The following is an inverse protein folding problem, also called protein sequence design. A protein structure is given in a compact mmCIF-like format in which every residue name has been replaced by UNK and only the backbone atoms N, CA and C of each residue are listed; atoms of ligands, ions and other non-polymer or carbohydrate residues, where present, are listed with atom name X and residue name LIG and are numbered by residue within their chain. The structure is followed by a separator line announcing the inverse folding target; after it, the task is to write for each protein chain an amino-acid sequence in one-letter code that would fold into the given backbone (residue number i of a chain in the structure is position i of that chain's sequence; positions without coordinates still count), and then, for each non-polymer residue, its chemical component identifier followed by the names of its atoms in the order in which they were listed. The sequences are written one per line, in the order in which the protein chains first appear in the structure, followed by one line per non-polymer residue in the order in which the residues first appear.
data_IF_541233724909
#
_entry.id   IF_541233724909
#
_cell.length_a   1.000
_cell.length_b   1.000
_cell.length_c   1.000
_cell.angle_alpha   90.00
_cell.angle_beta   90.00
_cell.angle_gamma   90.00
#
_symmetry.space_group_name_H-M   'P 1'
#
loop_
_entity.id
_entity.type
_entity.pdbx_description
1 polymer ?
#
# COMPACT_ATOMS: atom_id res chain seq x y z
N UNK A 1 -9.37 17.54 -14.27
CA UNK A 1 -9.57 15.87 -13.63
C UNK A 1 -9.70 14.74 -15.01
N UNK A 2 -9.18 14.00 -14.55
CA UNK A 2 -9.16 12.75 -15.12
C UNK A 2 -9.53 11.45 -14.72
N UNK A 3 -9.86 10.62 -15.66
CA UNK A 3 -10.92 9.27 -15.46
C UNK A 3 -9.73 8.26 -15.49
N UNK A 4 -9.60 7.06 -14.87
CA UNK A 4 -9.13 6.14 -14.80
C UNK A 4 -9.77 4.82 -14.54
N UNK A 5 -9.41 3.94 -15.53
CA UNK A 5 -10.26 2.76 -15.39
C UNK A 5 -9.04 1.85 -14.88
N UNK A 6 -9.44 0.76 -14.09
CA UNK A 6 -8.33 -0.63 -13.92
C UNK A 6 -9.26 -1.65 -13.80
N UNK A 7 -8.78 -2.54 -14.86
CA UNK A 7 -9.20 -4.27 -14.31
C UNK A 7 -7.94 -5.08 -13.81
N UNK A 8 -8.26 -5.67 -13.60
CA UNK A 8 -7.54 -6.93 -12.31
C UNK A 8 -7.93 -7.94 -12.76
N UNK A 9 -7.38 -9.02 -13.25
CA UNK A 9 -7.32 -10.48 -12.65
C UNK A 9 -6.10 -11.28 -12.13
N UNK A 10 -6.64 -11.95 -11.03
CA UNK A 10 -5.81 -12.97 -9.97
C UNK A 10 -6.23 -14.32 -10.49
N UNK A 11 -5.39 -15.19 -9.90
CA UNK A 11 -5.10 -16.39 -9.65
C UNK A 11 -4.07 -16.45 -8.55
N UNK A 12 -4.75 -16.98 -7.18
CA UNK A 12 -4.50 -17.25 -6.22
C UNK A 12 -4.27 -18.67 -5.53
N UNK A 13 -2.75 -19.43 -5.18
CA UNK A 13 -2.98 -20.47 -4.55
C UNK A 13 -2.43 -20.39 -2.69
N UNK A 14 -3.58 -21.10 -1.90
CA UNK A 14 -3.33 -20.65 -0.74
C UNK A 14 -3.14 -22.37 -0.05
N UNK A 15 -2.14 -22.10 1.16
CA UNK A 15 -1.74 -23.13 1.99
C UNK A 15 -1.72 -22.81 2.98
N UNK A 16 -2.58 -23.15 3.54
CA UNK A 16 -2.66 -22.52 5.58
C UNK A 16 -2.80 -20.61 5.73
N UNK A 17 -1.91 -20.14 6.13
CA UNK A 17 -1.42 -18.89 6.68
C UNK A 17 -0.64 -18.35 5.00
N UNK A 18 -0.22 -18.99 4.10
CA UNK A 18 0.53 -18.51 2.92
C UNK A 18 -0.31 -18.60 1.42
N UNK A 19 -1.24 -17.26 1.18
CA UNK A 19 -0.79 -17.23 -0.43
C UNK A 19 -0.09 -16.27 -1.33
N UNK A 20 -0.04 -17.52 -2.37
CA UNK A 20 0.99 -16.75 -3.54
C UNK A 20 0.25 -17.08 -4.81
N UNK A 21 -0.06 -15.47 -5.26
CA UNK A 21 -0.89 -15.54 -6.72
C UNK A 21 0.15 -14.84 -7.81
N UNK A 22 -0.64 -14.59 -9.07
CA UNK A 22 0.07 -13.95 -10.03
C UNK A 22 -1.43 -13.33 -10.87
N UNK A 23 -1.01 -11.97 -10.95
CA UNK A 23 -2.25 -11.44 -11.00
C UNK A 23 -1.70 -10.53 -13.09
N UNK A 24 -2.97 -9.99 -13.06
CA UNK A 24 -2.87 -8.95 -14.05
C UNK A 24 -3.24 -7.64 -14.42
N UNK A 25 -3.14 -6.51 -14.43
CA UNK A 25 -3.22 -5.32 -13.97
C UNK A 25 -3.32 -3.89 -15.34
N UNK A 26 -4.54 -3.84 -16.12
CA UNK A 26 -4.37 -2.67 -16.73
C UNK A 26 -5.28 -1.99 -15.98
N UNK A 27 -4.31 -0.64 -16.46
CA UNK A 27 -4.83 1.04 -16.21
C UNK A 27 -4.69 1.89 -17.34
N UNK A 28 -6.27 2.36 -17.72
CA UNK A 28 -6.14 3.44 -18.51
C UNK A 28 -6.86 4.80 -17.93
N UNK A 29 -5.80 5.65 -18.14
CA UNK A 29 -5.98 6.67 -17.54
C UNK A 29 -6.24 7.88 -18.83
N UNK A 30 -7.16 8.97 -18.88
CA UNK A 30 -7.54 9.34 -19.87
C UNK A 30 -7.56 10.69 -18.99
N UNK A 31 -6.90 11.80 -19.88
CA UNK A 31 -7.02 13.16 -19.05
C UNK A 31 -7.76 14.66 -20.25
N UNK A 32 -8.31 14.88 -20.31
CA UNK A 32 -9.34 15.85 -21.11
C UNK A 32 -9.06 17.11 -20.33
N UNK A 33 -8.00 17.56 -19.79
CA UNK A 33 -7.74 18.94 -19.49
C UNK A 33 -5.80 19.07 -19.50
N UNK A 34 -5.18 19.76 -20.08
CA UNK A 34 -3.84 20.20 -20.47
C UNK A 34 -3.32 20.63 -18.86
N UNK A 35 -3.65 20.50 -17.50
CA UNK A 35 -2.98 20.88 -17.00
C UNK A 35 -1.71 20.09 -16.72
N UNK A 36 -0.47 20.95 -16.03
CA UNK A 36 0.65 20.67 -15.98
C UNK A 36 1.08 19.30 -15.53
N UNK A 37 2.23 18.02 -15.91
CA UNK A 37 2.16 17.01 -15.71
C UNK A 37 1.17 15.65 -15.74
N UNK A 38 -0.25 16.16 -15.95
CA UNK A 38 -1.24 15.14 -16.35
C UNK A 38 -1.79 14.69 -17.25
N UNK A 39 -1.43 13.33 -17.86
CA UNK A 39 -1.17 13.08 -19.12
C UNK A 39 -2.05 11.67 -19.48
N UNK A 40 -2.53 11.40 -20.43
CA UNK A 40 -3.33 10.08 -20.96
C UNK A 40 -2.24 9.18 -20.92
N UNK A 41 -2.20 7.99 -20.33
CA UNK A 41 -1.42 6.74 -20.53
C UNK A 41 -2.39 5.45 -20.00
N UNK A 42 -1.59 4.35 -20.74
CA UNK A 42 -1.94 3.16 -20.86
C UNK A 42 -0.86 2.12 -20.15
N UNK A 43 -1.09 1.36 -19.34
CA UNK A 43 -0.20 0.22 -18.11
C UNK A 43 -0.90 -0.82 -18.19
N UNK A 44 -0.20 -1.79 -18.76
CA UNK A 44 -0.58 -3.39 -18.16
C UNK A 44 0.92 -3.98 -17.56
N UNK A 45 0.27 -4.30 -16.63
CA UNK A 45 1.21 -5.02 -15.32
C UNK A 45 1.32 -6.41 -15.29
N UNK A 46 2.18 -7.24 -15.37
CA UNK A 46 1.87 -8.86 -14.54
C UNK A 46 2.49 -8.75 -12.81
N UNK A 47 1.92 -9.26 -12.11
CA UNK A 47 1.33 -9.08 -10.64
C UNK A 47 2.56 -9.99 -9.91
N UNK A 48 3.63 -10.42 -8.87
CA UNK A 48 3.66 -11.59 -8.12
C UNK A 48 3.05 -11.04 -6.78
N UNK A 49 2.65 -11.79 -6.05
CA UNK A 49 2.51 -11.04 -4.82
C UNK A 49 2.39 -12.78 -3.65
N UNK A 50 2.39 -12.35 -2.87
CA UNK A 50 2.64 -13.03 -1.45
C UNK A 50 2.04 -12.52 -0.14
N UNK A 51 0.82 -13.44 0.38
CA UNK A 51 0.61 -12.84 1.66
C UNK A 51 0.42 -14.02 2.54
N UNK A 52 1.29 -13.74 3.92
CA UNK A 52 1.35 -14.64 4.82
C UNK A 52 0.58 -13.59 5.92
N UNK A 53 -0.06 -14.27 6.49
CA UNK A 53 -1.04 -13.93 7.92
C UNK A 53 -1.28 -15.21 8.77
N UNK A 54 -0.41 -14.39 10.60
CA UNK A 54 -0.89 -15.76 11.61
C UNK A 54 -1.63 -14.49 12.26
N UNK A 55 -2.75 -15.52 13.08
CA UNK A 55 -3.94 -14.76 13.89
C UNK A 55 -3.56 -15.65 15.37
N UNK A 56 -3.59 -14.58 15.99
CA UNK A 56 -3.83 -15.36 17.51
C UNK A 56 -5.49 -14.32 17.83
N UNK A 57 -6.48 -15.93 18.30
CA UNK A 57 -7.66 -16.11 18.27
C UNK A 57 -7.94 -15.51 19.51
N UNK A 58 -6.80 -15.64 20.71
CA UNK A 58 -6.98 -15.33 22.41
C UNK A 58 -7.20 -13.54 22.39
N UNK A 59 -6.40 -12.92 20.94
CA UNK A 59 -6.70 -11.63 21.19
C UNK A 59 -7.88 -10.99 20.57
N UNK A 60 -9.08 -10.80 20.97
CA UNK A 60 -10.27 -10.38 20.43
C UNK A 60 -9.95 -8.86 19.82
N UNK A 61 -9.50 -7.74 20.49
CA UNK A 61 -8.97 -6.46 19.59
C UNK A 61 -8.24 -6.62 18.67
N UNK A 62 -7.18 -7.33 18.71
CA UNK A 62 -5.81 -7.24 17.91
C UNK A 62 -5.82 -8.65 17.60
N UNK A 63 -6.37 -9.38 16.74
CA UNK A 63 -6.18 -10.68 15.98
C UNK A 63 -5.55 -11.09 15.28
N UNK A 64 -4.77 -9.96 14.85
CA UNK A 64 -3.63 -10.73 13.52
C UNK A 64 -2.01 -9.98 14.26
N UNK A 65 -1.42 -11.32 14.97
CA UNK A 65 -0.29 -11.40 15.44
C UNK A 65 0.93 -10.99 14.44
N UNK A 66 0.89 -11.54 13.21
CA UNK A 66 1.77 -11.27 12.32
C UNK A 66 0.98 -11.38 10.72
N UNK A 67 1.47 -10.06 9.79
CA UNK A 67 1.23 -9.97 8.63
C UNK A 67 2.24 -9.34 7.86
N UNK A 68 2.68 -10.53 6.74
CA UNK A 68 3.18 -9.46 5.84
C UNK A 68 2.54 -10.13 4.16
N UNK A 69 2.54 -8.82 3.56
CA UNK A 69 2.19 -8.82 2.28
C UNK A 69 3.06 -7.81 1.13
N UNK A 70 3.65 -8.89 0.08
CA UNK A 70 4.95 -8.23 -1.02
C UNK A 70 3.82 -8.27 -1.94
N UNK A 71 4.11 -7.86 -2.79
CA UNK A 71 3.34 -7.58 -4.32
C UNK A 71 4.70 -6.74 -5.18
N UNK A 72 4.54 -7.54 -6.67
CA UNK A 72 6.23 -6.96 -7.10
C UNK A 72 5.45 -6.88 -8.66
N UNK A 73 5.03 -5.85 -9.17
CA UNK A 73 4.62 -5.56 -10.50
C UNK A 73 5.70 -5.22 -11.69
N UNK A 74 5.46 -5.90 -12.89
CA UNK A 74 6.50 -5.62 -13.82
C UNK A 74 5.52 -5.66 -14.82
N UNK A 75 6.13 -4.36 -15.90
CA UNK A 75 5.51 -3.94 -17.02
C UNK A 75 5.26 -3.01 -18.12
N UNK A 76 4.41 -2.56 -18.90
CA UNK A 76 4.98 -1.54 -19.82
C UNK A 76 3.74 -0.76 -19.54
N UNK A 77 4.67 0.40 -19.61
CA UNK A 77 3.31 1.84 -20.30
C UNK A 77 3.43 2.18 -21.35
N UNK A 78 2.37 2.57 -21.74
CA UNK A 78 2.55 3.44 -23.25
C UNK A 78 1.58 5.07 -22.89
N UNK A 79 2.73 6.15 -23.06
CA UNK A 79 2.08 7.40 -23.45
C UNK A 79 2.77 8.43 -24.48
N UNK A 80 1.85 9.03 -24.86
CA UNK A 80 1.96 9.56 -26.37
C UNK A 80 3.26 9.33 -27.46
N UNK A 81 2.72 7.94 -27.44
CA UNK A 81 3.67 7.04 -28.62
C UNK A 81 4.66 6.38 -27.97
N UNK A 82 5.11 6.48 -26.68
CA UNK A 82 6.27 5.93 -26.25
C UNK A 82 6.41 4.87 -25.15
N UNK A 83 6.68 3.54 -25.52
CA UNK A 83 6.38 2.42 -24.80
C UNK A 83 7.89 2.63 -23.78
N UNK A 84 7.22 2.76 -22.29
CA UNK A 84 7.95 2.90 -21.42
C UNK A 84 8.54 1.34 -20.66
N UNK A 85 8.87 0.96 -19.22
CA UNK A 85 9.13 -0.53 -18.54
C UNK A 85 8.75 0.56 -17.24
N UNK A 86 7.73 -0.28 -16.54
CA UNK A 86 6.70 0.30 -14.87
C UNK A 86 7.24 -1.22 -14.74
N UNK A 87 7.59 -0.50 -12.79
CA UNK A 87 7.87 -1.57 -11.93
C UNK A 87 7.04 -0.74 -11.03
N UNK A 88 6.43 -1.59 -10.20
CA UNK A 88 5.85 -1.49 -8.78
C UNK A 88 5.83 -2.01 -7.97
N UNK A 89 6.50 -2.01 -6.72
CA UNK A 89 6.52 -2.82 -5.60
C UNK A 89 5.83 -1.84 -3.93
N UNK A 90 5.29 -3.32 -3.50
CA UNK A 90 4.55 -2.94 -2.19
C UNK A 90 4.80 -3.95 -1.26
N UNK A 91 5.28 -3.66 0.07
CA UNK A 91 5.62 -4.80 0.67
C UNK A 91 5.18 -3.71 2.14
N UNK A 92 4.27 -4.79 2.74
CA UNK A 92 3.25 -4.76 3.89
C UNK A 92 3.23 -5.37 5.20
N UNK A 93 3.90 -5.16 6.18
CA UNK A 93 4.34 -5.91 7.10
C UNK A 93 3.85 -5.10 8.46
N UNK A 94 2.88 -6.03 9.07
CA UNK A 94 2.54 -5.96 10.64
C UNK A 94 2.70 -6.74 11.57
N UNK A 95 3.29 -6.30 12.77
CA UNK A 95 3.70 -7.27 13.92
C UNK A 95 3.19 -6.55 14.93
N UNK A 96 2.28 -7.21 15.67
CA UNK A 96 1.82 -7.61 17.21
C UNK A 96 3.18 -7.73 17.97
N UNK A 97 3.30 -7.58 19.01
CA UNK A 97 4.51 -7.89 20.21
C UNK A 97 3.60 -7.81 21.43
N UNK A 98 3.20 -8.40 22.65
CA UNK A 98 2.76 -8.81 23.32
C UNK A 98 4.37 -8.22 24.49
N UNK A 99 4.40 -7.23 25.38
CA UNK A 99 5.14 -6.91 26.47
C UNK A 99 4.75 -8.07 27.48
N UNK A 100 3.36 -7.59 28.10
CA UNK A 100 2.70 -8.04 28.74
C UNK A 100 1.16 -8.74 28.83
N UNK A 101 0.53 -9.59 29.71
CA UNK A 101 -0.83 -9.59 28.92
C UNK A 101 -1.63 -8.20 28.95
N UNK A 102 -1.14 -7.16 29.68
CA UNK A 102 -2.24 -5.62 29.81
C UNK A 102 -1.36 -4.90 29.01
N UNK A 103 -0.23 -5.17 28.34
CA UNK A 103 0.36 -4.52 27.65
C UNK A 103 0.83 -4.65 26.23
N UNK A 104 0.70 -4.28 24.82
CA UNK A 104 1.07 -4.38 23.87
C UNK A 104 0.93 -3.58 22.80
N UNK A 105 1.98 -3.92 21.85
CA UNK A 105 2.17 -2.97 21.07
C UNK A 105 2.02 -3.08 19.27
N UNK A 106 1.19 -2.64 18.77
CA UNK A 106 0.83 -2.98 17.20
C UNK A 106 2.00 -1.90 16.71
N UNK A 107 2.81 -2.64 15.47
CA UNK A 107 3.83 -1.88 14.64
C UNK A 107 3.01 -2.36 13.39
N UNK A 108 3.08 -1.79 12.02
CA UNK A 108 3.05 -1.80 10.68
C UNK A 108 4.48 -0.68 10.23
N UNK A 109 4.56 -1.36 9.10
CA UNK A 109 6.07 -1.10 7.92
C UNK A 109 5.16 -1.23 6.89
N UNK A 110 4.53 0.03 6.00
CA UNK A 110 4.42 -0.16 4.82
C UNK A 110 5.23 0.67 4.10
N UNK A 111 6.16 -0.29 2.78
CA UNK A 111 6.49 0.61 1.63
C UNK A 111 5.70 0.49 0.37
N UNK A 112 5.37 1.32 -0.40
CA UNK A 112 4.80 1.46 -1.69
C UNK A 112 6.35 2.40 -2.79
N UNK A 113 6.29 1.84 -3.93
CA UNK A 113 7.61 2.64 -4.96
C UNK A 113 6.56 2.12 -6.13
N UNK A 114 6.81 3.14 -6.88
CA UNK A 114 6.33 2.99 -8.37
C UNK A 114 8.03 3.66 -8.43
N UNK A 115 7.88 3.27 -10.50
CA UNK A 115 9.50 3.23 -10.96
C UNK A 115 8.82 3.41 -12.54
N UNK A 116 9.06 4.50 -12.78
CA UNK A 116 9.09 4.28 -14.64
C UNK A 116 10.07 5.92 -15.16
N UNK A 117 10.10 5.41 -16.92
CA UNK A 117 10.61 6.66 -17.20
C UNK A 117 9.41 7.61 -17.49
N UNK A 118 9.60 9.27 -17.16
CA UNK A 118 8.35 9.98 -17.82
C UNK A 118 7.12 9.32 -16.73
N UNK A 119 7.47 9.50 -15.19
CA UNK A 119 6.26 9.58 -14.31
C UNK A 119 5.30 10.62 -14.64
N UNK A 120 3.69 10.53 -14.23
CA UNK A 120 2.76 11.56 -14.18
C UNK A 120 2.35 11.66 -13.35
N UNK A 121 1.60 12.99 -12.62
CA UNK A 121 0.97 13.17 -11.58
C UNK A 121 0.02 12.39 -10.90
N UNK A 122 -1.03 11.82 -12.48
CA UNK A 122 -1.98 11.22 -12.24
C UNK A 122 -1.62 9.44 -11.70
N UNK A 123 -0.30 9.15 -11.97
CA UNK A 123 0.14 7.73 -12.10
C UNK A 123 0.81 7.41 -10.74
N UNK A 124 1.30 8.75 -9.73
CA UNK A 124 1.53 8.33 -8.49
C UNK A 124 0.82 8.01 -7.84
N UNK A 125 1.91 6.84 -6.76
CA UNK A 125 1.22 6.85 -5.70
C UNK A 125 0.39 7.99 -4.42
N UNK A 126 -0.43 7.34 -3.58
CA UNK A 126 -1.23 8.24 -3.29
C UNK A 126 -1.18 7.95 -1.72
N UNK A 127 -1.14 8.96 -0.35
CA UNK A 127 -1.16 8.10 0.79
C UNK A 127 -1.86 9.17 1.33
N UNK A 128 -2.08 9.26 2.73
CA UNK A 128 -2.50 10.17 3.73
C UNK A 128 -4.23 9.26 4.45
N UNK A 129 -4.97 10.07 5.25
CA UNK A 129 -5.78 9.86 6.01
C UNK A 129 -5.57 8.50 7.06
N UNK A 130 -6.84 7.66 7.63
CA UNK A 130 -6.56 6.92 8.50
C UNK A 130 -5.64 5.68 8.46
N UNK A 131 -5.72 4.71 7.32
CA UNK A 131 -4.86 3.90 6.57
C UNK A 131 -3.88 3.98 6.22
N UNK A 132 -3.30 5.06 6.57
CA UNK A 132 -1.83 5.56 6.03
C UNK A 132 -1.03 6.98 7.43
N UNK A 133 -1.13 7.74 6.84
CA UNK A 133 -0.72 8.63 8.16
C UNK A 133 -2.03 9.63 8.37
N UNK A 134 -2.32 9.55 9.68
CA UNK A 134 -3.38 10.37 10.35
C UNK A 134 -3.24 11.81 10.80
N UNK A 135 -4.43 12.35 10.31
CA UNK A 135 -4.09 13.91 10.61
C UNK A 135 -4.03 14.71 9.23
N UNK A 136 -3.98 13.88 8.06
CA UNK A 136 -3.92 14.33 6.75
C UNK A 136 -5.05 13.98 6.12
N UNK A 137 -5.40 14.86 5.48
CA UNK A 137 -6.56 14.21 4.18
C UNK A 137 -6.58 12.57 3.53
N UNK A 138 -7.64 11.91 2.91
CA UNK A 138 -7.38 11.10 2.55
C UNK A 138 -6.88 11.09 1.14
N UNK A 139 -5.73 10.30 0.72
CA UNK A 139 -4.82 10.25 -0.36
C UNK A 139 -4.51 11.81 -1.16
N UNK A 140 -4.40 12.98 0.01
CA UNK A 140 -3.70 13.89 -0.09
C UNK A 140 -2.44 14.05 -0.40
N UNK A 141 -1.67 13.23 0.11
CA UNK A 141 -0.64 12.97 -0.54
C UNK A 141 0.15 12.50 -1.60
N UNK A 142 0.96 13.11 -2.63
CA UNK A 142 1.65 11.91 -3.84
C UNK A 142 3.14 12.17 -3.73
N UNK A 143 3.46 10.72 -3.73
CA UNK A 143 5.00 10.04 -4.32
C UNK A 143 5.32 9.46 -5.36
N UNK A 144 6.47 8.98 -5.69
CA UNK A 144 6.94 7.61 -6.62
C UNK A 144 7.42 6.73 -4.97
N UNK A 145 7.49 7.08 -4.35
CA UNK A 145 8.41 6.32 -3.68
C UNK A 145 7.93 6.73 -2.03
N UNK A 146 7.37 6.03 -0.89
CA UNK A 146 7.00 5.91 0.33
C UNK A 146 7.20 4.79 1.43
N UNK A 147 7.64 5.51 2.72
CA UNK A 147 7.49 4.38 3.78
C UNK A 147 6.38 5.42 4.89
N UNK A 148 6.04 4.04 5.22
CA UNK A 148 5.34 4.61 6.67
C UNK A 148 5.51 3.65 8.09
N UNK A 149 5.56 4.21 9.16
CA UNK A 149 5.61 3.48 10.01
C UNK A 149 4.11 3.59 11.14
N UNK A 150 3.33 2.90 11.16
CA UNK A 150 2.21 3.04 11.98
C UNK A 150 2.73 1.92 13.44
N UNK A 151 2.57 2.85 14.62
CA UNK A 151 2.77 2.32 15.94
C UNK A 151 1.71 2.10 16.57
N UNK A 152 0.83 1.46 17.25
CA UNK A 152 -0.17 1.51 18.73
C UNK A 152 0.38 1.29 19.91
N UNK A 153 0.47 1.73 20.71
CA UNK A 153 0.67 1.63 22.35
C UNK A 153 -0.70 1.01 23.12
N UNK A 154 -0.96 -0.27 23.64
CA UNK A 154 -2.13 -0.54 23.50
C UNK A 154 -2.23 -1.27 25.09
N UNK A 155 -2.99 -0.64 26.20
CA UNK A 155 -3.24 -0.85 27.55
C UNK A 155 -4.31 -1.29 28.19
N UNK A 156 -4.35 -2.87 28.43
CA UNK A 156 -5.60 -3.32 28.50
C UNK A 156 -6.32 -3.24 30.03
N UNK A 157 -7.44 -2.48 30.42
CA UNK A 157 -7.69 -2.17 30.91
C UNK A 157 -8.53 -3.47 32.04
N UNK A 158 -8.87 -4.02 30.79
CA UNK A 158 -9.86 -5.65 31.16
C UNK A 158 -10.04 -5.79 29.62
N UNK A 159 -10.68 -7.34 29.59
CA UNK A 159 -10.85 -7.68 28.09
C UNK A 159 -12.08 -6.96 27.61
N UNK A 160 -12.72 -6.42 28.26
CA UNK A 160 -13.47 -5.32 27.22
C UNK A 160 -13.13 -3.75 26.95
N UNK A 161 -11.83 -3.25 27.69
CA UNK A 161 -11.36 -2.04 27.43
C UNK A 161 -10.46 -2.11 27.62
N UNK A 162 -9.79 -1.23 26.48
CA UNK A 162 -8.57 -0.80 26.56
C UNK A 162 -8.42 0.79 26.16
N UNK A 163 -7.03 1.36 26.40
CA UNK A 163 -6.94 2.31 26.12
C UNK A 163 -5.35 2.51 25.61
N UNK A 164 -5.53 2.94 24.39
CA UNK A 164 -3.95 3.12 22.95
C UNK A 164 -3.69 4.80 22.45
N UNK A 165 -2.36 4.64 22.54
CA UNK A 165 -1.45 5.84 21.94
C UNK A 165 -1.38 5.24 20.63
N UNK A 166 -1.64 6.19 19.45
CA UNK A 166 -0.92 6.16 17.92
C UNK A 166 0.44 7.21 17.64
N UNK A 167 1.59 6.33 17.14
CA UNK A 167 2.51 7.08 16.38
C UNK A 167 2.14 6.93 14.87
N UNK A 168 2.73 7.85 14.04
CA UNK A 168 2.61 7.96 12.84
C UNK A 168 3.81 8.51 12.53
N UNK A 169 4.77 7.48 11.53
CA UNK A 169 6.11 8.73 10.74
C UNK A 169 5.76 7.88 9.12
N UNK A 170 5.85 9.08 8.43
CA UNK A 170 6.00 8.89 7.03
C UNK A 170 7.59 9.74 6.73
N UNK A 171 8.19 9.07 5.63
CA UNK A 171 9.10 9.55 4.58
C UNK A 171 8.69 9.43 3.29
N UNK A 172 8.87 9.99 2.34
CA UNK A 172 8.33 10.36 0.91
C UNK A 172 9.51 11.09 -0.02
N UNK A 173 9.28 10.33 -1.47
CA UNK A 173 9.92 11.33 -2.06
C UNK A 173 9.11 11.41 -3.53
N UNK A 174 9.20 12.67 -4.17
CA UNK A 174 8.40 12.79 -5.22
C UNK A 174 9.06 13.78 -6.54
N UNK A 175 9.67 12.99 -7.31
CA UNK A 175 10.78 13.81 -8.15
C UNK A 175 9.99 14.14 -9.62
N UNK A 176 9.02 14.29 -9.30
CA UNK A 176 7.64 15.80 -10.53
C UNK A 176 8.12 16.90 -9.54
N UNK A 177 8.36 17.21 -8.81
CA UNK A 177 8.71 18.36 -7.77
C UNK A 177 9.56 18.99 -8.18
#
# INVERSE_FOLDING_TARGET
LYNSRKAFLNLDFSLKDINVGLGYESNNSTSNIDFENIESFKSELLNLFLKYESLDMTDVFMPVSFKLFTKYGYGKKRQLNLNTGLKKLKIDLEKKFSVSNRFKINTRLLNERINSKNLVTNELLRFGGNNSIRGFDQNSIFADNYYLLNTSLNYYLNDTIYIYTLFDFANYENNLL
#
